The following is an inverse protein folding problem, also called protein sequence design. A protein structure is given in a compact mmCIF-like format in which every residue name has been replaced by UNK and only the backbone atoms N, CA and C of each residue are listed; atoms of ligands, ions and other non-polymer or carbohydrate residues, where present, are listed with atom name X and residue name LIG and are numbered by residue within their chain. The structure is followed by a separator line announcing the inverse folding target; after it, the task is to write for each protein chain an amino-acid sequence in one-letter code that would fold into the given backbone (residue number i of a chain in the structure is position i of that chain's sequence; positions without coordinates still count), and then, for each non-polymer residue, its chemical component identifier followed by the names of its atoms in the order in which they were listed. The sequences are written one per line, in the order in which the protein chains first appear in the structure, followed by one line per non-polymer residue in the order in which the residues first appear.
data_IF_869924133422
#
_entry.id   IF_869924133422
#
_cell.length_a   1.000
_cell.length_b   1.000
_cell.length_c   1.000
_cell.angle_alpha   90.00
_cell.angle_beta   90.00
_cell.angle_gamma   90.00
#
_symmetry.space_group_name_H-M   'P 1'
#
loop_
_entity.id
_entity.type
_entity.pdbx_description
1 polymer ?
#
# COMPACT_ATOMS: atom_id res chain seq x y z
N UNK A 1 -13.46 -18.17 -14.34
CA UNK A 1 -14.23 -17.73 -12.91
C UNK A 1 -14.62 -16.63 -13.17
N UNK A 2 -16.28 -16.49 -13.03
CA UNK A 2 -16.99 -15.45 -12.90
C UNK A 2 -16.20 -14.60 -11.30
N UNK A 3 -15.60 -13.21 -11.32
CA UNK A 3 -15.09 -12.66 -10.45
C UNK A 3 -16.44 -12.22 -8.96
N UNK A 4 -16.55 -13.21 -8.55
CA UNK A 4 -17.19 -12.98 -7.03
C UNK A 4 -17.18 -11.55 -7.02
N UNK A 5 -17.98 -10.11 -7.09
CA UNK A 5 -17.69 -8.88 -6.87
C UNK A 5 -17.52 -9.03 -5.04
N UNK A 6 -16.43 -8.36 -4.86
CA UNK A 6 -15.75 -8.89 -3.74
C UNK A 6 -16.65 -7.38 -2.32
N UNK A 7 -16.88 -6.69 -3.09
CA UNK A 7 -17.93 -5.46 -2.76
C UNK A 7 -19.25 -5.64 -3.24
N UNK A 8 -20.42 -5.56 -3.39
CA UNK A 8 -21.70 -5.78 -3.82
C UNK A 8 -22.06 -3.95 -4.56
N UNK A 9 -21.38 -4.15 -6.03
CA UNK A 9 -21.92 -2.88 -6.83
C UNK A 9 -22.96 -2.34 -6.95
N UNK A 10 -24.69 -2.97 -6.92
CA UNK A 10 -25.73 -2.83 -7.10
C UNK A 10 -26.03 -2.21 -5.99
N UNK A 11 -25.29 -2.43 -5.13
CA UNK A 11 -26.00 -1.55 -3.74
C UNK A 11 -25.36 -0.34 -3.41
N UNK A 12 -23.93 -0.40 -4.32
CA UNK A 12 -22.93 0.58 -3.69
C UNK A 12 -22.40 1.63 -4.94
N UNK A 13 -22.59 1.28 -6.12
CA UNK A 13 -22.69 1.81 -7.23
C UNK A 13 -21.18 1.91 -7.75
N UNK A 14 -20.31 2.64 -8.23
CA UNK A 14 -19.21 3.46 -8.75
C UNK A 14 -18.20 3.47 -8.06
N UNK A 15 -17.87 3.41 -6.99
CA UNK A 15 -16.96 3.11 -5.67
C UNK A 15 -17.30 2.07 -5.52
N UNK A 16 -17.61 1.17 -5.33
CA UNK A 16 -17.82 -0.41 -5.42
C UNK A 16 -17.45 -0.95 -6.54
N UNK A 17 -17.40 -0.31 -7.73
CA UNK A 17 -16.87 -1.08 -8.87
C UNK A 17 -14.99 -0.40 -9.12
N UNK A 18 -15.25 0.60 -8.40
CA UNK A 18 -13.73 1.10 -8.75
C UNK A 18 -13.12 0.23 -7.50
N UNK A 19 -13.44 -0.04 -6.72
CA UNK A 19 -12.87 -0.77 -5.05
C UNK A 19 -12.43 -2.24 -5.85
N UNK A 20 -13.32 -3.08 -6.19
CA UNK A 20 -13.59 -4.19 -7.28
C UNK A 20 -12.19 -4.36 -7.98
N UNK A 21 -12.11 -3.15 -8.78
CA UNK A 21 -11.31 -2.81 -9.50
C UNK A 21 -9.87 -3.11 -9.31
N UNK A 22 -9.46 -2.07 -7.60
CA UNK A 22 -8.17 -2.02 -7.43
C UNK A 22 -7.80 -3.36 -6.64
N UNK A 23 -9.45 -3.81 -5.73
CA UNK A 23 -8.65 -5.42 -5.31
C UNK A 23 -8.19 -6.42 -6.12
N UNK A 24 -8.87 -6.50 -7.87
CA UNK A 24 -8.35 -7.08 -8.96
C UNK A 24 -7.22 -7.09 -9.29
N UNK A 25 -6.53 -5.86 -9.10
CA UNK A 25 -5.01 -5.11 -9.22
C UNK A 25 -4.14 -6.45 -8.82
N UNK A 26 -4.71 -5.73 -7.10
CA UNK A 26 -3.67 -6.63 -6.19
C UNK A 26 -3.66 -7.72 -6.67
N UNK A 27 -4.86 -8.43 -6.53
CA UNK A 27 -4.82 -10.05 -6.86
C UNK A 27 -4.25 -10.60 -7.98
N UNK A 28 -3.94 -10.01 -8.82
CA UNK A 28 -3.04 -10.44 -10.27
C UNK A 28 -1.69 -9.92 -10.31
N UNK A 29 -1.38 -9.34 -9.12
CA UNK A 29 -0.04 -8.34 -9.07
C UNK A 29 0.74 -9.39 -8.65
N UNK A 30 2.13 -9.84 -9.57
CA UNK A 30 3.21 -10.32 -9.45
C UNK A 30 4.01 -9.40 -7.95
N UNK A 31 3.49 -9.80 -6.84
CA UNK A 31 4.16 -9.38 -6.06
C UNK A 31 5.55 -9.40 -5.87
N UNK A 32 6.75 -8.46 -5.17
CA UNK A 32 8.28 -8.64 -5.17
C UNK A 32 9.08 -9.28 -5.77
N UNK A 33 8.32 -9.28 -7.58
CA UNK A 33 9.07 -9.73 -8.72
C UNK A 33 10.81 -9.40 -8.88
N UNK A 34 11.14 -7.54 -8.28
CA UNK A 34 12.15 -7.07 -8.38
C UNK A 34 12.36 -6.53 -7.34
N UNK A 35 12.17 -7.10 -6.19
CA UNK A 35 13.03 -7.01 -4.85
C UNK A 35 14.81 -6.86 -5.03
N UNK A 36 15.29 -6.04 -4.49
CA UNK A 36 16.56 -5.71 -4.88
C UNK A 36 17.17 -5.33 -5.70
N UNK A 37 16.43 -4.97 -6.82
CA UNK A 37 16.74 -4.19 -8.13
C UNK A 37 16.24 -2.49 -8.20
N UNK A 38 17.68 -1.58 -8.15
CA UNK A 38 17.33 -0.31 -8.32
C UNK A 38 16.76 -0.34 -9.98
N UNK A 39 15.41 1.24 -9.67
CA UNK A 39 14.48 1.36 -10.77
C UNK A 39 14.58 2.56 -10.71
N UNK A 40 14.89 3.41 -11.57
CA UNK A 40 14.39 4.99 -11.36
C UNK A 40 13.16 5.27 -11.88
N UNK A 41 12.27 4.04 -12.21
CA UNK A 41 10.59 4.70 -12.31
C UNK A 41 10.15 4.50 -11.20
N UNK A 42 10.67 3.61 -10.64
CA UNK A 42 10.00 3.15 -9.22
C UNK A 42 10.24 4.10 -8.28
N UNK A 43 11.79 5.08 -8.25
CA UNK A 43 11.84 6.17 -7.51
C UNK A 43 11.09 7.42 -7.54
N UNK A 44 10.54 7.53 -9.47
CA UNK A 44 9.77 8.07 -9.55
C UNK A 44 8.01 8.12 -9.18
N UNK A 45 7.80 7.11 -8.65
CA UNK A 45 6.43 6.75 -8.23
C UNK A 45 6.40 7.07 -7.07
N UNK A 46 7.69 7.16 -6.47
CA UNK A 46 7.61 7.38 -4.79
C UNK A 46 7.52 9.37 -4.74
N UNK A 47 8.17 9.82 -6.01
CA UNK A 47 8.45 11.36 -5.60
C UNK A 47 7.03 11.81 -6.38
N UNK A 48 6.00 10.83 -6.47
CA UNK A 48 4.73 11.77 -7.41
C UNK A 48 3.67 11.08 -6.01
N UNK A 49 4.28 10.57 -5.48
CA UNK A 49 2.99 10.09 -3.72
C UNK A 49 3.54 11.27 -3.52
N UNK A 50 4.52 11.71 -3.16
CA UNK A 50 4.96 12.70 -1.86
C UNK A 50 4.55 13.58 -2.22
N UNK A 51 4.83 14.36 -3.74
CA UNK A 51 4.11 15.71 -4.61
C UNK A 51 3.07 16.30 -3.89
N UNK A 52 2.01 14.28 -4.34
CA UNK A 52 0.58 14.36 -3.96
C UNK A 52 0.06 14.34 -2.54
N UNK A 53 0.95 14.52 -1.91
CA UNK A 53 0.97 14.58 -0.30
C UNK A 53 1.08 16.15 -0.06
N UNK A 54 2.11 16.42 -0.65
CA UNK A 54 2.99 18.22 -0.70
C UNK A 54 3.94 17.92 0.46
N UNK A 55 4.45 17.08 0.41
CA UNK A 55 5.59 16.60 0.81
C UNK A 55 7.08 16.87 0.29
N UNK A 56 8.48 17.83 0.91
CA UNK A 56 9.08 18.10 -0.26
C UNK A 56 10.54 17.56 0.68
N UNK A 57 10.29 17.11 1.46
CA UNK A 57 11.54 16.91 2.36
C UNK A 57 11.70 15.08 2.71
N UNK A 58 12.56 13.97 1.59
CA UNK A 58 12.36 13.37 1.92
C UNK A 58 13.81 12.83 1.04
N UNK A 59 14.77 11.11 1.80
CA UNK A 59 15.51 11.04 0.97
C UNK A 59 14.95 9.24 0.35
N UNK A 60 14.89 8.56 -1.04
CA UNK A 60 14.83 7.70 -1.32
C UNK A 60 16.32 7.22 -0.72
N UNK A 61 16.48 5.66 -0.69
CA UNK A 61 17.53 4.62 -0.15
C UNK A 61 17.10 3.39 -0.89
N UNK A 62 17.76 3.07 -1.54
CA UNK A 62 17.71 1.92 -1.71
C UNK A 62 18.21 0.47 -0.94
N UNK A 63 17.72 -0.33 -0.36
CA UNK A 63 18.00 -1.35 0.17
C UNK A 63 18.19 -2.65 -0.36
N UNK A 64 19.27 -3.75 0.01
CA UNK A 64 18.85 -5.27 -1.17
C UNK A 64 18.19 -6.06 0.25
N UNK A 65 17.86 -7.07 -0.22
CA UNK A 65 16.97 -8.15 0.20
C UNK A 65 17.60 -8.33 1.74
N UNK A 66 18.85 -8.47 2.07
CA UNK A 66 19.62 -9.04 3.36
C UNK A 66 19.81 -7.58 4.29
N UNK A 67 19.80 -6.89 3.59
CA UNK A 67 19.47 -5.39 4.64
C UNK A 67 18.10 -4.88 5.07
N UNK A 68 17.01 -6.13 4.45
CA UNK A 68 15.25 -5.68 5.06
C UNK A 68 15.73 -6.40 6.68
N UNK A 69 15.87 -7.44 7.03
CA UNK A 69 15.78 -7.81 8.44
C UNK A 69 16.67 -6.79 9.12
N UNK A 70 17.48 -6.34 8.90
CA UNK A 70 17.96 -5.17 10.21
C UNK A 70 17.24 -3.46 9.71
N UNK A 71 16.79 -3.06 8.53
CA UNK A 71 15.73 -2.09 7.96
C UNK A 71 14.70 -2.42 9.14
N UNK A 72 13.63 -3.08 8.86
CA UNK A 72 12.73 -3.64 9.47
C UNK A 72 12.72 -3.39 11.21
N UNK A 73 13.96 -3.38 11.94
CA UNK A 73 14.30 -2.98 12.86
C UNK A 73 14.67 -2.09 13.54
N UNK A 74 15.24 -1.13 12.44
CA UNK A 74 15.50 0.37 12.49
C UNK A 74 14.37 1.42 12.25
N UNK A 75 13.12 0.74 11.69
CA UNK A 75 11.79 1.79 11.36
C UNK A 75 11.25 2.15 12.79
N UNK A 76 11.52 3.68 13.00
CA UNK A 76 10.77 4.14 14.62
C UNK A 76 9.92 4.98 13.80
N UNK A 77 8.73 5.12 14.71
CA UNK A 77 7.62 5.86 14.08
C UNK A 77 7.88 7.63 15.31
N UNK A 78 8.79 7.18 16.12
CA UNK A 78 9.46 8.29 16.97
C UNK A 78 9.63 8.92 16.15
N UNK A 79 9.80 10.84 16.73
CA UNK A 79 10.43 11.92 16.32
C UNK A 79 10.53 11.67 15.19
N UNK A 80 9.40 11.51 14.10
CA UNK A 80 9.48 11.15 12.54
C UNK A 80 8.76 12.33 11.73
N UNK A 81 8.76 13.23 11.76
CA UNK A 81 8.03 14.23 10.84
C UNK A 81 7.35 13.76 9.38
N UNK A 82 7.98 13.15 8.88
CA UNK A 82 7.52 12.31 7.45
C UNK A 82 6.52 11.49 7.64
N UNK A 83 6.51 10.49 8.88
CA UNK A 83 5.80 9.72 9.73
C UNK A 83 4.29 10.41 10.18
N UNK A 84 4.80 11.77 10.67
CA UNK A 84 3.61 12.63 11.26
C UNK A 84 2.43 12.67 10.06
N UNK A 85 2.71 12.90 9.13
CA UNK A 85 2.26 13.83 7.56
C UNK A 85 1.57 12.31 7.56
N UNK A 86 2.55 11.69 7.74
CA UNK A 86 1.59 9.84 6.68
C UNK A 86 0.41 9.04 7.63
N UNK A 87 0.65 9.35 9.08
CA UNK A 87 0.17 9.05 10.01
C UNK A 87 -1.56 9.29 9.73
N UNK A 88 -1.69 10.87 9.34
CA UNK A 88 -2.41 11.78 9.24
C UNK A 88 -3.64 11.26 8.11
N UNK A 89 -3.09 10.37 7.13
CA UNK A 89 -3.77 10.54 5.87
C UNK A 89 -4.74 9.10 6.15
N UNK A 90 -4.76 7.92 6.81
CA UNK A 90 -6.24 7.19 6.84
C UNK A 90 -7.21 7.76 7.96
N UNK A 91 -6.59 8.73 8.84
CA UNK A 91 -7.70 9.01 9.54
C UNK A 91 -8.70 10.66 8.75
N UNK A 92 -7.40 11.11 8.29
CA UNK A 92 -8.14 12.21 6.34
C UNK A 92 -8.93 11.45 5.62
N UNK A 93 -8.76 10.30 5.09
CA UNK A 93 -9.80 9.20 4.19
C UNK A 93 -10.57 8.94 5.13
N UNK A 94 -10.38 8.67 6.11
CA UNK A 94 -12.00 7.88 7.09
C UNK A 94 -13.00 9.06 7.10
N UNK A 95 -12.77 10.38 7.10
CA UNK A 95 -13.52 11.20 7.54
C UNK A 95 -14.26 11.63 6.50
N UNK A 96 -13.58 12.10 5.60
CA UNK A 96 -14.25 12.27 3.62
C UNK A 96 -15.14 11.30 3.50
N UNK A 97 -14.51 9.72 3.49
CA UNK A 97 -15.85 8.83 3.24
C UNK A 97 -16.82 8.55 3.89
N UNK A 98 -16.83 8.89 5.52
CA UNK A 98 -17.74 9.12 6.46
C UNK A 98 -18.83 10.65 5.66
N UNK A 99 -18.46 11.45 5.44
CA UNK A 99 -18.76 12.58 4.99
C UNK A 99 -19.81 12.38 3.52
N UNK A 100 -19.47 11.61 2.43
CA UNK A 100 -19.96 11.18 1.09
C UNK A 100 -21.41 9.66 1.81
N UNK A 101 -20.59 9.16 2.94
CA UNK A 101 -22.07 8.60 3.21
C UNK A 101 -21.36 6.50 3.25
N UNK A 102 -20.03 7.00 2.95
CA UNK A 102 -19.87 4.89 2.28
C UNK A 102 -19.07 4.50 3.61
N UNK A 103 -19.41 4.81 4.86
CA UNK A 103 -18.35 4.16 6.04
C UNK A 103 -19.02 2.95 6.06
N UNK A 104 -20.27 2.06 5.25
CA UNK A 104 -20.26 0.98 5.36
C UNK A 104 -19.41 0.35 4.26
N UNK A 105 -19.06 0.69 3.08
CA UNK A 105 -18.25 0.16 2.44
C UNK A 105 -16.72 0.16 2.95
N UNK A 106 -16.48 1.32 3.50
CA UNK A 106 -15.27 1.12 3.99
C UNK A 106 -14.89 -0.18 5.58
N UNK A 107 -16.00 -0.66 6.06
CA UNK A 107 -15.92 -1.65 6.95
C UNK A 107 -15.94 -3.00 6.05
N UNK A 108 -16.54 -3.26 4.83
CA UNK A 108 -16.41 -3.80 3.66
C UNK A 108 -14.59 -4.18 3.46
N UNK A 109 -14.34 -2.73 2.86
CA UNK A 109 -13.25 -3.10 2.56
C UNK A 109 -11.78 -3.41 3.43
N UNK A 110 -12.11 -3.25 4.98
CA UNK A 110 -10.93 -3.17 5.98
C UNK A 110 -10.89 -4.47 6.20
N UNK A 111 -12.21 -5.67 5.75
CA UNK A 111 -12.83 -6.83 6.19
C UNK A 111 -12.00 -7.68 4.66
N UNK A 112 -12.64 -7.26 4.20
CA UNK A 112 -12.19 -7.78 2.49
C UNK A 112 -10.90 -7.76 1.89
N UNK A 113 -10.47 -6.80 1.73
CA UNK A 113 -9.20 -6.56 0.93
C UNK A 113 -8.18 -7.29 1.54
N UNK A 114 -7.99 -7.31 2.64
CA UNK A 114 -7.17 -8.33 3.24
C UNK A 114 -6.93 -9.83 3.33
N UNK A 115 -8.71 -9.93 3.22
CA UNK A 115 -8.10 -11.48 3.29
C UNK A 115 -8.14 -11.88 1.99
N UNK A 116 -8.76 -10.88 0.88
CA UNK A 116 -8.51 -11.21 -0.82
C UNK A 116 -6.75 -11.39 -1.04
N UNK A 117 -6.18 -10.47 -0.03
CA UNK A 117 -4.74 -10.90 -1.12
C UNK A 117 -3.85 -11.14 -0.17
N UNK A 118 -4.14 -11.85 0.95
CA UNK A 118 -3.23 -12.77 2.16
C UNK A 118 -2.58 -13.74 1.73
N UNK A 119 -3.43 -14.96 0.76
CA UNK A 119 -2.77 -16.04 0.25
C UNK A 119 -1.57 -15.55 -0.61
N UNK A 120 -1.98 -14.91 -1.11
CA UNK A 120 -1.17 -14.42 -2.45
C UNK A 120 0.46 -13.57 -2.41
N UNK A 121 0.32 -12.54 -1.25
CA UNK A 121 0.91 -12.51 -0.77
C UNK A 121 2.09 -13.19 -0.01
N UNK A 122 1.72 -13.50 0.88
CA UNK A 122 2.11 -14.32 1.78
C UNK A 122 3.06 -15.53 0.86
N UNK A 123 2.36 -16.29 0.22
CA UNK A 123 3.46 -17.14 -0.71
C UNK A 123 4.21 -16.40 -1.65
N UNK A 124 4.32 -15.28 -2.28
CA UNK A 124 5.25 -14.80 -2.68
C UNK A 124 6.24 -14.08 -1.51
N UNK A 125 6.42 -13.69 -0.43
CA UNK A 125 6.73 -13.11 0.89
C UNK A 125 7.69 -14.81 1.36
N UNK A 126 6.93 -15.68 1.43
CA UNK A 126 7.59 -16.59 2.00
C UNK A 126 8.65 -17.46 1.02
N UNK A 127 8.38 -17.45 -0.68
CA UNK A 127 8.91 -17.80 -1.86
C UNK A 127 10.34 -16.50 -1.53
N UNK A 128 10.22 -15.67 -1.30
CA UNK A 128 11.61 -14.42 -1.64
C UNK A 128 12.35 -14.22 -0.47
N UNK A 129 11.53 -14.31 1.02
CA UNK A 129 12.28 -14.80 2.34
C UNK A 129 11.90 -15.95 3.22
N UNK A 130 13.03 -16.59 3.86
CA UNK A 130 12.77 -17.09 4.34
C UNK A 130 12.71 -16.43 6.54
N UNK A 131 13.33 -15.18 6.16
CA UNK A 131 13.07 -15.34 8.10
C UNK A 131 10.96 -14.95 8.29
N UNK A 132 10.94 -15.61 9.30
CA UNK A 132 9.40 -15.28 9.56
C UNK A 132 8.99 -13.72 9.76
N UNK A 133 9.98 -13.38 10.35
CA UNK A 133 9.49 -11.51 10.67
C UNK A 133 9.36 -10.91 9.30
N UNK A 134 10.26 -11.23 8.85
CA UNK A 134 10.23 -10.57 6.96
C UNK A 134 8.99 -10.85 7.13
N UNK A 135 8.88 -11.91 6.27
CA UNK A 135 7.69 -12.44 6.14
C UNK A 135 6.38 -11.77 6.50
N UNK A 136 6.20 -11.72 7.82
CA UNK A 136 5.41 -11.10 8.91
C UNK A 136 5.33 -9.30 8.36
N UNK A 137 6.10 -9.09 8.25
CA UNK A 137 6.49 -7.38 8.33
C UNK A 137 5.88 -6.98 6.49
N UNK A 138 6.26 -8.31 6.10
CA UNK A 138 5.61 -8.08 4.04
C UNK A 138 4.26 -7.76 3.75
N UNK A 139 3.85 -9.00 4.56
CA UNK A 139 2.46 -9.37 4.58
C UNK A 139 1.60 -8.45 5.30
N UNK A 140 1.99 -7.73 6.24
CA UNK A 140 1.39 -7.12 7.13
C UNK A 140 1.32 -5.35 6.70
N UNK A 141 2.30 -5.08 5.52
CA UNK A 141 2.42 -3.84 4.54
C UNK A 141 1.49 -4.02 3.47
N UNK A 142 1.50 -4.78 3.09
CA UNK A 142 0.99 -5.15 1.77
C UNK A 142 -0.73 -4.91 2.40
N UNK A 143 -1.20 -5.64 3.04
CA UNK A 143 -2.60 -5.49 3.56
C UNK A 143 -2.39 -4.43 3.61
N UNK A 144 -1.70 -3.53 4.94
CA UNK A 144 -1.99 -1.69 5.15
C UNK A 144 -2.32 -1.21 3.64
N UNK A 145 -0.74 -1.54 2.59
CA UNK A 145 -1.20 -0.31 1.49
C UNK A 145 -2.46 -0.56 1.09
N UNK A 146 -2.48 -1.83 0.33
CA UNK A 146 -3.97 -2.52 -0.15
C UNK A 146 -5.40 -2.01 0.11
N UNK A 147 -5.14 -2.00 1.31
CA UNK A 147 -6.57 -1.36 2.64
C UNK A 147 -6.70 0.19 2.27
N UNK A 148 -5.38 1.27 2.55
CA UNK A 148 -5.95 2.28 2.74
C UNK A 148 -5.79 2.81 0.99
N UNK A 149 -5.38 2.10 -0.15
CA UNK A 149 -5.52 2.18 -1.66
C UNK A 149 -7.46 2.51 -1.57
N UNK A 150 -7.43 1.14 -1.63
CA UNK A 150 -8.79 0.66 -1.44
C UNK A 150 -9.53 2.03 -1.04
N UNK A 151 -9.31 2.70 0.64
CA UNK A 151 -10.14 3.77 1.05
C UNK A 151 -9.87 4.68 0.27
N UNK A 152 -9.18 4.98 -0.19
CA UNK A 152 -8.63 6.49 -0.87
C UNK A 152 -10.32 6.16 -2.45
N UNK A 153 -10.01 4.76 -2.83
CA UNK A 153 -11.06 4.84 -3.95
C UNK A 153 -12.15 5.84 -3.85
N UNK A 154 -12.57 5.37 -2.37
CA UNK A 154 -13.45 5.39 -1.94
C UNK A 154 -14.25 6.98 -1.34
N UNK A 155 -13.28 7.70 -1.01
CA UNK A 155 -12.80 8.81 -0.38
C UNK A 155 -12.85 10.08 -1.51
N UNK A 156 -12.37 9.84 -2.56
CA UNK A 156 -11.39 11.11 -3.67
C UNK A 156 -11.99 10.53 -4.96
N UNK A 157 -11.92 11.74 -5.79
CA UNK A 157 -12.20 11.34 -7.14
C UNK A 157 -10.62 11.07 -7.57
N UNK A 158 -9.88 11.28 -6.99
CA UNK A 158 -8.50 11.06 -7.81
C UNK A 158 -7.52 10.35 -6.38
N UNK A 159 -7.03 8.78 -6.27
CA UNK A 159 -6.31 8.29 -5.48
C UNK A 159 -5.11 8.79 -5.73
N UNK A 160 -4.78 9.37 -4.41
CA UNK A 160 -3.38 9.99 -4.62
C UNK A 160 -2.45 8.76 -4.36
N UNK A 161 -3.00 7.43 -3.64
CA UNK A 161 -1.68 6.35 -3.70
C UNK A 161 -1.75 5.56 -5.27
N UNK A 162 -2.44 6.20 -5.78
CA UNK A 162 -1.72 5.27 -7.23
C UNK A 162 -0.63 5.09 -8.20
N UNK A 163 0.54 5.89 -7.44
CA UNK A 163 1.77 5.99 -7.77
C UNK A 163 2.44 5.18 -7.36
N UNK A 164 1.83 4.19 -5.73
CA UNK A 164 2.02 3.16 -4.77
C UNK A 164 1.87 2.15 -5.50
N UNK A 165 0.67 2.00 -6.16
CA UNK A 165 0.26 0.57 -6.98
C UNK A 165 1.04 0.80 -8.06
N UNK A 166 1.31 1.48 -8.49
CA UNK A 166 2.28 1.11 -9.70
C UNK A 166 3.67 1.06 -9.51
N UNK A 167 4.06 1.48 -8.37
CA UNK A 167 5.58 1.00 -8.03
C UNK A 167 5.47 -0.66 -7.66
N UNK A 168 4.19 -1.27 -6.75
CA UNK A 168 4.15 -2.82 -6.36
C UNK A 168 4.22 -3.11 -7.54
N UNK A 169 3.30 -3.00 -8.86
CA UNK A 169 3.27 -3.31 -9.98
C UNK A 169 4.20 -3.85 -10.83
N UNK A 170 5.45 -2.74 -10.63
CA UNK A 170 7.29 -3.21 -10.80
C UNK A 170 7.69 -3.86 -10.23
N UNK A 171 6.90 -4.33 -8.83
CA UNK A 171 7.82 -5.61 -8.18
C UNK A 171 8.65 -4.86 -7.13
N UNK A 172 8.70 -3.65 -7.13
CA UNK A 172 9.61 -2.63 -5.63
C UNK A 172 8.09 -2.94 -4.80
N UNK A 173 8.85 -2.27 -3.31
CA UNK A 173 8.21 -1.77 -2.49
C UNK A 173 8.71 -1.12 -1.60
N UNK A 174 8.06 0.33 -1.10
CA UNK A 174 8.08 1.47 -0.18
C UNK A 174 8.35 1.29 1.08
N UNK A 175 9.53 0.85 1.95
CA UNK A 175 9.36 0.52 3.29
C UNK A 175 9.89 1.63 4.20
N UNK A 176 9.42 1.74 5.17
CA UNK A 176 9.65 3.26 6.12
C UNK A 176 8.05 4.00 6.46
N UNK A 177 8.25 5.26 6.88
CA UNK A 177 9.89 6.04 6.62
C UNK A 177 10.71 5.61 7.91
N UNK A 178 11.80 5.70 7.91
CA UNK A 178 12.70 5.95 8.94
C UNK A 178 13.49 7.25 8.78
N UNK A 179 13.11 7.95 10.01
CA UNK A 179 13.09 9.67 10.15
C UNK A 179 12.35 10.42 8.52
N UNK A 180 13.53 11.05 7.57
CA UNK A 180 12.75 11.48 6.42
C UNK A 180 12.99 10.78 5.20
N UNK A 181 13.41 9.76 5.41
CA UNK A 181 13.82 8.49 4.38
C UNK A 181 13.19 7.32 3.79
N UNK A 182 12.27 6.97 2.62
CA UNK A 182 12.35 6.00 2.25
C UNK A 182 12.86 5.27 1.74
N UNK A 183 13.02 3.59 2.45
CA UNK A 183 13.38 2.92 1.59
C UNK A 183 12.93 2.00 0.59
N UNK A 184 13.97 1.69 -0.69
CA UNK A 184 13.20 1.04 -2.46
C UNK A 184 13.46 -0.44 -2.00
N UNK A 185 12.87 -1.32 -1.88
CA UNK A 185 13.45 -2.85 -1.74
C UNK A 185 12.88 -3.13 -3.66
#
# INVERSE_FOLDING_TARGET
MALSQFINEEKYGSHACSTNGMIERFMKMNWYSDIGKQNVEAEKKIDQFMRALHISEYEIKWISRNQLSETIERISFEDNDLWGTLAEVPDQLKEKIISVGNEKLLIDVVDKVPEAIFHGVYKEAFKHFSEEKVVKFLVGHAMYISTVVCAAELAEEKNVFLPIVELLELGHIPIGPERNTFYLL
#
